data_IF_789116281152
#
_entry.id   IF_789116281152
#
_cell.length_a   1.000
_cell.length_b   1.000
_cell.length_c   1.000
_cell.angle_alpha   90.00
_cell.angle_beta   90.00
_cell.angle_gamma   90.00
#
_symmetry.space_group_name_H-M   'P 1'
#
loop_
_entity.id
_entity.type
_entity.pdbx_description
1 polymer ?
#
# COMPACT_ATOMS: atom_id res chain seq x y z
N UNK A 1 -2.50 -6.37 -55.47
CA UNK A 1 -2.14 -5.19 -54.22
C UNK A 1 -3.26 -5.76 -53.40
N UNK A 2 -3.77 -6.11 -52.89
CA UNK A 2 -4.52 -6.53 -51.69
C UNK A 2 -4.26 -5.51 -50.63
N UNK A 3 -4.62 -4.13 -50.89
CA UNK A 3 -4.52 -2.99 -49.36
C UNK A 3 -5.79 -4.21 -48.26
N UNK A 4 -5.23 -4.65 -47.61
CA UNK A 4 -6.22 -5.52 -46.78
C UNK A 4 -6.45 -4.09 -45.98
N UNK A 5 -7.70 -3.88 -46.14
CA UNK A 5 -8.62 -2.50 -45.87
C UNK A 5 -8.79 -3.23 -43.97
N UNK A 6 -8.16 -2.20 -43.21
CA UNK A 6 -8.18 -2.21 -41.87
C UNK A 6 -9.92 -2.44 -41.29
N UNK A 7 -10.21 -3.80 -41.12
CA UNK A 7 -11.51 -4.13 -40.10
C UNK A 7 -11.42 -3.17 -38.98
N UNK A 8 -12.64 -2.83 -38.59
CA UNK A 8 -12.92 -2.32 -37.56
C UNK A 8 -12.86 -3.53 -36.11
N UNK A 9 -11.64 -3.33 -35.31
CA UNK A 9 -12.07 -4.01 -34.11
C UNK A 9 -12.65 -3.75 -33.03
N UNK A 10 -13.46 -4.58 -32.48
CA UNK A 10 -14.48 -4.61 -31.44
C UNK A 10 -14.58 -4.94 -30.07
N UNK A 11 -14.86 -4.69 -29.27
CA UNK A 11 -14.66 -6.00 -28.10
C UNK A 11 -15.94 -6.77 -27.58
N UNK A 12 -17.31 -5.96 -28.18
CA UNK A 12 -18.35 -6.79 -27.54
C UNK A 12 -19.46 -6.56 -29.08
N UNK A 13 -20.13 -7.91 -28.53
CA UNK A 13 -20.74 -8.48 -30.11
C UNK A 13 -22.01 -7.36 -29.72
N UNK A 14 -22.82 -7.14 -28.49
CA UNK A 14 -23.71 -6.35 -28.30
C UNK A 14 -23.91 -4.88 -28.16
N UNK A 15 -23.02 -4.80 -28.91
CA UNK A 15 -22.27 -3.12 -28.91
C UNK A 15 -22.74 -3.08 -30.44
N UNK A 16 -22.35 -3.78 -30.85
CA UNK A 16 -22.32 -3.64 -32.83
C UNK A 16 -23.21 -4.11 -32.83
N UNK A 17 -24.31 -5.12 -32.22
CA UNK A 17 -26.30 -5.62 -32.34
C UNK A 17 -26.66 -4.24 -31.95
N UNK A 18 -26.36 -3.29 -31.28
CA UNK A 18 -27.10 -2.03 -30.88
C UNK A 18 -26.88 -1.19 -32.03
N UNK A 19 -26.16 -0.99 -32.18
CA UNK A 19 -25.80 0.07 -33.48
C UNK A 19 -26.24 -0.24 -34.63
N UNK A 20 -26.20 -1.78 -35.18
CA UNK A 20 -27.33 -1.78 -35.96
C UNK A 20 -28.56 -1.84 -36.00
N UNK A 21 -28.99 -2.26 -34.69
CA UNK A 21 -30.25 -2.33 -34.88
C UNK A 21 -30.48 -0.28 -34.76
N UNK A 22 -29.86 0.50 -34.21
CA UNK A 22 -30.10 1.62 -34.64
C UNK A 22 -30.14 2.24 -35.29
N UNK A 23 -29.24 1.82 -36.44
CA UNK A 23 -29.35 2.30 -37.80
C UNK A 23 -30.55 1.80 -38.52
N UNK A 24 -30.65 0.57 -38.57
CA UNK A 24 -31.58 -0.15 -39.05
C UNK A 24 -33.24 0.55 -38.83
N UNK A 25 -33.49 0.86 -37.00
CA UNK A 25 -34.54 1.71 -36.88
C UNK A 25 -34.61 2.99 -37.53
N UNK A 26 -33.42 3.76 -37.87
CA UNK A 26 -33.46 5.11 -38.38
C UNK A 26 -33.89 4.93 -39.80
N UNK A 27 -33.76 4.00 -40.48
CA UNK A 27 -33.94 3.54 -41.66
C UNK A 27 -35.05 3.46 -41.85
N UNK A 28 -35.60 2.34 -41.24
CA UNK A 28 -36.82 2.01 -41.50
C UNK A 28 -38.17 3.63 -41.16
N UNK A 29 -37.81 4.33 -40.16
CA UNK A 29 -38.62 5.72 -39.78
C UNK A 29 -38.49 6.53 -41.03
N UNK A 30 -37.41 6.76 -41.48
CA UNK A 30 -37.49 7.01 -42.73
C UNK A 30 -38.30 6.83 -44.05
N UNK A 31 -38.25 5.20 -44.48
CA UNK A 31 -39.11 4.47 -44.78
C UNK A 31 -40.45 4.72 -45.00
N UNK A 32 -41.11 4.64 -43.66
CA UNK A 32 -42.24 5.02 -42.85
C UNK A 32 -43.13 6.38 -43.50
N UNK A 33 -42.32 6.98 -43.63
CA UNK A 33 -42.47 8.43 -44.04
C UNK A 33 -42.53 8.61 -45.20
N UNK A 34 -42.19 8.07 -46.21
CA UNK A 34 -42.71 7.62 -47.66
C UNK A 34 -44.22 7.67 -47.78
N UNK A 35 -44.85 8.52 -48.78
CA UNK A 35 -45.85 8.41 -48.57
C UNK A 35 -46.46 8.32 -50.47
N UNK A 36 -45.56 7.97 -51.31
CA UNK A 36 -45.79 7.18 -52.36
C UNK A 36 -45.73 5.55 -52.59
N UNK A 37 -44.97 4.64 -52.00
CA UNK A 37 -44.77 3.40 -51.63
C UNK A 37 -46.04 3.09 -50.89
N UNK A 38 -46.00 1.45 -51.06
CA UNK A 38 -47.50 1.20 -49.93
C UNK A 38 -46.39 0.66 -49.02
N UNK A 39 -47.48 -0.25 -48.21
CA UNK A 39 -46.83 -1.24 -47.14
C UNK A 39 -46.11 -2.12 -47.23
N UNK A 40 -46.55 -2.65 -48.40
CA UNK A 40 -45.65 -4.06 -49.27
C UNK A 40 -44.52 -3.61 -49.57
N UNK A 41 -44.52 -2.54 -50.48
CA UNK A 41 -43.12 -1.61 -51.00
C UNK A 41 -42.32 -1.41 -49.57
N UNK A 42 -42.68 -1.02 -48.33
CA UNK A 42 -41.99 -0.10 -47.71
C UNK A 42 -41.30 -1.03 -46.94
N UNK A 43 -42.21 -2.69 -46.79
CA UNK A 43 -41.54 -3.91 -45.91
C UNK A 43 -40.45 -4.36 -47.00
N UNK A 44 -40.62 -4.70 -47.99
CA UNK A 44 -39.89 -5.05 -49.08
C UNK A 44 -38.48 -4.06 -49.06
N UNK A 45 -38.60 -3.23 -48.64
CA UNK A 45 -37.77 -2.14 -48.82
C UNK A 45 -36.75 -1.72 -47.28
N UNK A 46 -37.26 -2.21 -46.39
CA UNK A 46 -36.76 -2.63 -44.98
C UNK A 46 -36.34 -3.84 -44.79
N UNK A 47 -36.64 -5.02 -45.13
CA UNK A 47 -36.15 -6.34 -45.45
C UNK A 47 -34.85 -6.13 -46.52
N UNK A 48 -34.52 -5.69 -47.39
CA UNK A 48 -33.99 -5.78 -48.47
C UNK A 48 -32.38 -4.67 -47.64
N UNK A 49 -32.91 -3.61 -47.27
CA UNK A 49 -32.28 -2.34 -46.48
C UNK A 49 -31.01 -3.57 -45.61
N UNK A 50 -32.05 -4.14 -44.44
CA UNK A 50 -31.30 -4.57 -43.87
C UNK A 50 -30.36 -5.48 -43.81
N UNK A 51 -31.26 -6.66 -44.62
CA UNK A 51 -29.87 -8.16 -45.25
C UNK A 51 -28.38 -7.35 -45.89
N UNK A 52 -28.60 -6.54 -46.68
CA UNK A 52 -27.85 -5.39 -47.12
C UNK A 52 -26.65 -4.76 -46.14
N UNK A 53 -27.40 -4.25 -45.28
CA UNK A 53 -26.28 -3.37 -44.35
C UNK A 53 -25.26 -4.04 -43.53
N UNK A 54 -26.70 -5.09 -42.66
CA UNK A 54 -26.22 -6.30 -41.65
C UNK A 54 -24.87 -6.82 -42.45
N UNK A 55 -25.09 -7.63 -43.58
CA UNK A 55 -24.06 -8.42 -44.04
C UNK A 55 -22.69 -7.52 -44.67
N UNK A 56 -22.55 -6.07 -45.19
CA UNK A 56 -22.08 -5.27 -45.22
C UNK A 56 -21.42 -4.78 -43.99
N UNK A 57 -22.10 -4.69 -42.90
CA UNK A 57 -21.84 -3.82 -41.67
C UNK A 57 -20.54 -4.86 -41.37
N UNK A 58 -21.07 -6.14 -40.98
CA UNK A 58 -20.40 -7.31 -40.53
C UNK A 58 -19.12 -7.45 -40.96
N UNK A 59 -18.91 -7.65 -42.35
CA UNK A 59 -17.86 -7.97 -43.39
C UNK A 59 -16.91 -7.01 -42.83
N UNK A 60 -17.13 -6.08 -42.37
CA UNK A 60 -16.07 -5.08 -41.63
C UNK A 60 -15.72 -4.73 -40.70
N UNK A 61 -16.13 -5.70 -39.86
CA UNK A 61 -15.87 -5.72 -38.36
C UNK A 61 -15.61 -7.26 -37.95
N UNK A 62 -14.52 -6.82 -36.89
CA UNK A 62 -14.01 -8.09 -35.85
C UNK A 62 -14.03 -7.75 -34.53
N UNK A 63 -14.18 -9.13 -33.73
CA UNK A 63 -14.68 -8.72 -32.86
C UNK A 63 -13.74 -9.71 -31.78
N UNK A 64 -13.12 -8.81 -30.61
CA UNK A 64 -11.86 -9.31 -30.44
C UNK A 64 -10.73 -10.08 -31.29
N UNK A 65 -10.50 -9.62 -32.64
CA UNK A 65 -9.90 -10.13 -33.45
C UNK A 65 -10.11 -11.22 -34.17
N UNK A 66 -11.11 -11.96 -34.33
CA UNK A 66 -12.11 -12.96 -35.08
C UNK A 66 -12.88 -12.32 -36.10
N UNK A 67 -13.12 -13.17 -37.03
CA UNK A 67 -14.34 -12.32 -37.42
C UNK A 67 -15.97 -12.59 -37.01
N UNK A 68 -16.99 -11.63 -37.53
CA UNK A 68 -18.39 -11.76 -37.06
C UNK A 68 -18.49 -12.89 -37.03
N UNK A 69 -18.79 -13.71 -38.07
CA UNK A 69 -19.56 -15.20 -38.27
C UNK A 69 -18.59 -16.18 -37.07
N UNK A 70 -17.66 -15.73 -36.22
CA UNK A 70 -17.04 -16.99 -35.36
C UNK A 70 -17.00 -16.08 -34.18
N UNK A 71 -16.81 -14.71 -34.10
CA UNK A 71 -17.17 -14.14 -32.71
C UNK A 71 -18.84 -14.24 -32.44
N UNK A 72 -20.09 -14.53 -33.16
CA UNK A 72 -21.10 -15.06 -32.77
C UNK A 72 -21.39 -16.56 -32.30
N UNK A 73 -20.74 -16.95 -32.43
CA UNK A 73 -20.38 -18.57 -32.03
C UNK A 73 -19.94 -18.47 -30.96
N UNK A 74 -19.30 -18.04 -30.31
CA UNK A 74 -18.21 -18.44 -29.23
C UNK A 74 -19.29 -17.59 -28.04
N UNK A 75 -19.79 -16.67 -28.34
CA UNK A 75 -21.40 -16.14 -27.36
C UNK A 75 -20.85 -14.89 -26.89
N UNK A 76 -21.26 -13.79 -26.73
CA UNK A 76 -20.86 -12.38 -26.06
C UNK A 76 -20.64 -12.49 -24.66
N UNK A 77 -19.24 -12.83 -24.78
CA UNK A 77 -18.48 -12.44 -23.40
C UNK A 77 -18.76 -11.21 -22.51
N UNK A 78 -19.38 -10.42 -23.12
CA UNK A 78 -19.40 -8.90 -22.75
C UNK A 78 -20.89 -8.69 -22.36
N UNK A 79 -21.99 -9.88 -22.65
CA UNK A 79 -23.12 -10.20 -21.79
C UNK A 79 -23.34 -9.85 -20.23
N UNK A 80 -21.97 -10.15 -19.70
CA UNK A 80 -22.18 -10.09 -18.54
C UNK A 80 -21.69 -9.02 -17.51
N UNK A 81 -21.42 -7.84 -18.77
CA UNK A 81 -20.97 -6.69 -18.41
C UNK A 81 -21.88 -5.41 -18.69
N UNK A 82 -22.89 -5.87 -18.58
CA UNK A 82 -23.76 -4.08 -18.39
C UNK A 82 -25.21 -4.63 -17.33
N UNK A 83 -25.11 -3.36 -16.73
CA UNK A 83 -24.14 -2.15 -16.59
C UNK A 83 -23.74 -2.15 -15.07
N UNK A 84 -22.54 -1.56 -15.00
CA UNK A 84 -22.00 -1.18 -13.82
C UNK A 84 -22.69 -1.80 -12.55
N UNK A 85 -22.10 -3.35 -12.51
CA UNK A 85 -22.19 -4.22 -11.18
C UNK A 85 -22.51 -3.45 -9.99
N UNK A 86 -23.71 -3.10 -9.44
CA UNK A 86 -24.35 -2.23 -9.08
C UNK A 86 -24.35 -2.41 -7.47
N UNK A 87 -23.66 -4.01 -7.27
CA UNK A 87 -23.05 -4.40 -5.97
C UNK A 87 -21.65 -3.73 -5.76
N UNK A 88 -21.12 -4.29 -7.10
CA UNK A 88 -19.40 -3.54 -6.68
C UNK A 88 -19.39 -2.19 -6.86
N UNK A 89 -19.90 -1.29 -7.50
CA UNK A 89 -20.51 0.09 -7.20
C UNK A 89 -20.49 0.63 -5.60
N UNK A 90 -21.42 -0.34 -5.66
CA UNK A 90 -21.80 0.18 -3.97
C UNK A 90 -20.82 -0.84 -2.82
N UNK A 91 -20.26 -1.62 -2.89
CA UNK A 91 -18.79 -2.42 -2.42
C UNK A 91 -17.90 -1.38 -2.39
N UNK A 92 -17.64 -0.52 -3.67
CA UNK A 92 -16.62 0.41 -4.12
C UNK A 92 -16.99 1.74 -2.94
N UNK A 93 -18.21 2.40 -3.21
CA UNK A 93 -18.69 3.49 -2.82
C UNK A 93 -18.97 3.26 -1.48
N UNK A 94 -19.68 2.69 -0.55
CA UNK A 94 -19.71 2.19 0.94
C UNK A 94 -19.11 1.85 1.82
N UNK A 95 -17.70 0.97 0.79
CA UNK A 95 -16.56 -0.04 1.87
C UNK A 95 -15.19 0.66 1.60
N UNK A 96 -15.18 0.88 -0.08
CA UNK A 96 -13.59 0.94 -0.34
C UNK A 96 -12.87 2.48 -0.34
N UNK A 97 -14.12 3.56 -0.68
CA UNK A 97 -13.63 4.90 -0.90
C UNK A 97 -13.59 5.46 0.84
N UNK A 98 -14.84 4.71 1.66
CA UNK A 98 -14.70 5.86 2.93
C UNK A 98 -13.40 5.25 3.67
N UNK A 99 -13.16 3.91 3.67
CA UNK A 99 -11.89 3.25 4.23
C UNK A 99 -10.56 3.90 3.79
N UNK A 100 -10.45 4.38 3.07
CA UNK A 100 -8.95 4.47 2.00
C UNK A 100 -9.07 5.91 2.60
N UNK A 101 -10.19 6.93 2.34
CA UNK A 101 -10.28 8.21 2.67
C UNK A 101 -10.00 8.20 4.36
N UNK A 102 -10.43 7.40 5.66
CA UNK A 102 -10.02 7.04 6.74
C UNK A 102 -8.57 7.09 6.46
N UNK A 103 -8.07 6.07 6.05
CA UNK A 103 -6.58 5.80 6.39
C UNK A 103 -5.96 7.07 5.61
N UNK A 104 -6.17 7.88 4.40
CA UNK A 104 -5.14 8.96 4.38
C UNK A 104 -5.59 10.27 5.45
N UNK A 105 -6.71 10.35 6.31
CA UNK A 105 -6.35 11.28 6.98
C UNK A 105 -5.46 10.94 8.03
N UNK A 106 -5.73 9.20 8.49
CA UNK A 106 -5.11 8.46 9.80
C UNK A 106 -3.48 9.07 9.09
N UNK A 107 -2.76 8.48 7.95
CA UNK A 107 -1.41 8.44 7.88
C UNK A 107 -1.34 10.04 7.90
N UNK A 108 -2.29 11.45 7.34
CA UNK A 108 -2.02 12.67 7.38
C UNK A 108 -1.25 12.77 8.58
N UNK A 109 -2.31 12.62 9.48
CA UNK A 109 -1.90 12.89 11.04
C UNK A 109 -0.98 12.35 11.84
N UNK A 110 -0.23 10.98 11.56
CA UNK A 110 0.71 10.69 11.75
C UNK A 110 2.05 11.06 10.91
N UNK A 111 1.84 11.66 9.81
CA UNK A 111 3.07 12.38 8.75
C UNK A 111 2.80 13.83 9.75
N UNK A 112 1.96 14.25 10.12
CA UNK A 112 2.37 15.81 10.85
C UNK A 112 2.74 15.73 12.41
N UNK A 113 2.50 14.51 12.94
CA UNK A 113 2.63 14.73 14.65
C UNK A 113 4.01 13.77 14.99
N UNK A 114 3.92 12.55 14.22
CA UNK A 114 4.58 11.48 14.81
C UNK A 114 6.06 12.06 14.54
N UNK A 115 6.55 12.37 13.91
CA UNK A 115 7.85 12.94 13.60
C UNK A 115 8.45 14.43 14.82
N UNK A 116 7.50 15.07 15.08
CA UNK A 116 7.47 16.19 16.14
C UNK A 116 7.74 15.16 17.94
N UNK A 117 6.95 14.53 17.46
CA UNK A 117 6.75 13.25 19.44
C UNK A 117 8.14 12.56 19.45
N UNK A 118 8.48 12.14 18.60
CA UNK A 118 9.75 11.36 18.26
C UNK A 118 10.79 12.14 18.61
N UNK A 119 10.84 13.26 18.12
CA UNK A 119 12.05 14.51 18.17
C UNK A 119 11.94 14.74 19.76
N UNK A 120 11.11 15.11 20.04
CA UNK A 120 10.75 15.32 21.54
C UNK A 120 11.10 14.49 22.55
N UNK A 121 10.87 13.21 22.11
CA UNK A 121 11.50 12.36 23.39
C UNK A 121 12.43 11.43 23.02
N UNK A 122 13.14 11.83 21.61
CA UNK A 122 14.56 11.93 21.67
C UNK A 122 15.33 12.72 22.46
N UNK A 123 15.03 14.14 22.16
CA UNK A 123 15.65 15.20 23.12
C UNK A 123 15.68 14.98 24.33
N UNK A 124 14.46 14.72 24.91
CA UNK A 124 14.64 14.02 26.42
C UNK A 124 15.32 13.54 27.15
N UNK A 125 15.43 12.34 26.23
CA UNK A 125 16.50 11.50 26.35
C UNK A 125 17.84 11.81 26.46
N UNK A 126 18.20 12.83 25.57
CA UNK A 126 20.02 13.00 25.21
C UNK A 126 20.23 13.64 25.88
N UNK A 127 18.95 14.95 26.38
CA UNK A 127 19.40 15.97 27.61
C UNK A 127 19.58 14.83 29.41
N UNK A 128 18.76 13.86 29.17
CA UNK A 128 19.08 13.38 30.37
C UNK A 128 20.54 12.36 30.67
N UNK A 129 20.53 11.73 28.94
CA UNK A 129 22.17 11.25 28.81
C UNK A 129 22.94 12.60 29.11
N UNK A 130 23.12 13.75 28.60
CA UNK A 130 23.99 14.74 28.66
C UNK A 130 23.97 15.19 30.47
N UNK A 131 22.66 15.32 31.09
CA UNK A 131 23.05 15.30 32.83
C UNK A 131 24.01 14.41 33.12
N UNK A 132 23.53 13.08 32.85
CA UNK A 132 24.20 12.18 33.37
C UNK A 132 26.29 12.31 33.45
N UNK A 133 26.42 12.24 32.29
CA UNK A 133 27.73 12.83 31.33
C UNK A 133 28.06 13.39 32.54
N UNK A 134 27.72 14.91 33.12
CA UNK A 134 27.91 15.82 33.91
C UNK A 134 28.43 15.55 35.24
N UNK A 135 27.86 15.08 35.43
CA UNK A 135 27.55 14.02 36.92
C UNK A 135 28.33 13.05 37.32
N UNK A 136 29.00 12.37 36.43
CA UNK A 136 29.94 11.19 36.39
C UNK A 136 31.14 11.91 35.87
N UNK A 137 31.76 12.80 35.15
CA UNK A 137 32.63 13.38 34.98
C UNK A 137 33.63 14.00 36.45
N UNK A 138 34.05 13.05 36.62
CA UNK A 138 35.56 13.16 37.54
C UNK A 138 36.62 13.91 36.77
N UNK A 139 36.21 15.12 37.22
CA UNK A 139 37.41 16.05 37.19
C UNK A 139 38.71 15.23 37.68
N UNK A 140 39.21 14.65 37.31
CA UNK A 140 40.86 14.30 37.77
C UNK A 140 41.51 15.84 38.18
N UNK A 141 41.62 15.94 39.66
CA UNK A 141 43.27 17.27 39.30
C UNK A 141 44.30 16.89 39.04
N UNK A 142 44.45 17.21 37.99
CA UNK A 142 46.08 16.85 37.51
C UNK A 142 47.04 17.80 38.25
N UNK A 143 46.94 18.29 39.03
CA UNK A 143 47.77 18.94 39.87
C UNK A 143 48.51 18.24 41.47
N UNK A 144 48.45 17.39 40.82
CA UNK A 144 49.02 16.57 42.37
C UNK A 144 49.80 15.36 41.68
N UNK A 145 49.61 15.04 39.77
CA UNK A 145 50.91 14.47 39.07
C UNK A 145 51.90 14.87 39.04
N UNK A 146 52.47 15.76 39.43
CA UNK A 146 53.79 16.49 39.15
C UNK A 146 55.02 16.43 40.47
N UNK A 147 54.21 16.30 41.73
CA UNK A 147 55.03 16.31 42.75
C UNK A 147 55.69 15.14 43.53
N UNK A 148 57.18 15.02 42.79
CA UNK A 148 57.90 13.89 43.04
C UNK A 148 58.49 13.80 44.37
N UNK A 149 57.30 13.38 45.41
CA UNK A 149 57.63 12.97 46.72
C UNK A 149 58.97 12.25 46.78
N UNK A 150 59.75 12.00 47.78
CA UNK A 150 59.88 11.13 48.10
C UNK A 150 59.76 10.16 48.63
N UNK A 151 58.60 9.11 48.16
CA UNK A 151 58.10 7.81 48.87
C UNK A 151 58.50 7.38 49.87
N UNK A 152 57.88 7.54 51.24
CA UNK A 152 59.00 6.67 52.12
C UNK A 152 57.79 5.07 52.15
N UNK A 153 58.95 3.97 51.81
CA UNK A 153 58.88 2.59 51.41
C UNK A 153 58.04 2.02 52.33
N UNK A 154 57.87 2.20 53.45
CA UNK A 154 56.65 2.21 54.63
C UNK A 154 55.23 2.36 54.39
N UNK A 155 55.19 3.39 53.93
CA UNK A 155 53.82 4.09 53.57
C UNK A 155 53.40 3.31 52.58
N UNK A 156 54.06 3.42 51.09
CA UNK A 156 53.70 2.52 50.01
C UNK A 156 53.15 1.07 50.27
N UNK A 157 53.85 0.38 51.01
CA UNK A 157 53.79 -1.06 51.52
C UNK A 157 52.46 -0.84 51.99
N UNK A 158 52.26 -0.17 53.04
CA UNK A 158 50.83 0.40 53.68
C UNK A 158 49.75 0.27 52.78
N UNK A 159 50.11 0.89 51.90
CA UNK A 159 48.91 1.38 50.78
C UNK A 159 48.78 0.63 50.48
N UNK A 160 50.02 -0.19 49.40
CA UNK A 160 49.60 -1.58 48.53
C UNK A 160 48.70 -2.15 49.45
N UNK A 161 49.06 -2.51 50.70
CA UNK A 161 48.25 -3.61 51.89
C UNK A 161 46.99 -2.94 51.58
N UNK A 162 46.66 -2.33 52.14
CA UNK A 162 45.17 -1.34 52.44
C UNK A 162 44.37 -1.63 50.58
N UNK A 163 45.31 -1.28 49.86
CA UNK A 163 44.23 -1.45 48.54
C UNK A 163 43.76 -2.88 47.68
N UNK A 164 45.33 -3.65 48.23
CA UNK A 164 45.03 -5.10 47.96
C UNK A 164 43.90 -5.54 49.09
N UNK A 165 43.84 -5.72 50.46
CA UNK A 165 42.85 -5.34 51.39
C UNK A 165 41.26 -5.03 51.00
N UNK A 166 41.21 -3.93 50.26
CA UNK A 166 39.69 -3.54 49.69
C UNK A 166 39.61 -4.55 48.58
N UNK A 167 40.66 -4.82 47.93
CA UNK A 167 40.36 -5.39 46.29
C UNK A 167 39.75 -7.06 46.79
N UNK A 168 40.58 -7.37 47.84
CA UNK A 168 39.94 -8.36 48.34
C UNK A 168 38.62 -8.62 48.82
N UNK A 169 38.28 -7.87 49.51
CA UNK A 169 36.97 -7.77 49.92
C UNK A 169 36.00 -7.58 49.08
N UNK A 170 36.41 -6.13 47.69
CA UNK A 170 35.42 -6.23 47.06
C UNK A 170 34.98 -8.18 46.13
N UNK A 171 36.15 -8.87 46.10
CA UNK A 171 35.99 -10.02 45.23
C UNK A 171 35.44 -10.90 45.95
N UNK A 172 35.20 -10.86 47.50
CA UNK A 172 34.29 -11.72 48.26
C UNK A 172 33.35 -11.36 48.09
N UNK A 173 32.33 -10.03 47.96
CA UNK A 173 31.47 -9.41 48.06
C UNK A 173 30.64 -9.32 46.81
N UNK A 174 31.28 -9.25 45.87
CA UNK A 174 30.88 -9.44 44.43
C UNK A 174 29.88 -10.50 44.26
N UNK A 175 30.36 -11.52 44.78
CA UNK A 175 29.12 -12.95 44.52
C UNK A 175 27.35 -12.57 45.25
N UNK A 176 27.90 -12.22 46.24
CA UNK A 176 26.73 -11.79 47.04
C UNK A 176 25.92 -10.65 46.63
N UNK A 177 26.21 -10.00 45.96
CA UNK A 177 26.30 -8.34 45.17
C UNK A 177 25.47 -8.94 44.23
N UNK A 178 25.86 -9.75 43.46
CA UNK A 178 25.28 -10.31 41.94
C UNK A 178 23.84 -11.47 42.02
N UNK A 179 24.01 -11.86 43.34
CA UNK A 179 23.05 -13.15 43.38
C UNK A 179 21.52 -12.36 43.85
N UNK A 180 21.94 -11.02 44.85
CA UNK A 180 20.60 -10.12 45.05
C UNK A 180 20.19 -8.95 44.04
N UNK A 181 21.22 -8.74 43.04
CA UNK A 181 20.79 -8.22 41.85
C UNK A 181 19.79 -9.55 40.86
N UNK A 182 20.06 -10.44 40.89
CA UNK A 182 19.36 -11.46 40.26
C UNK A 182 18.28 -11.82 41.22
N UNK A 183 18.05 -12.12 42.26
CA UNK A 183 16.75 -12.00 43.15
C UNK A 183 16.18 -10.82 42.45
N UNK A 184 16.60 -9.84 42.45
CA UNK A 184 15.72 -8.58 42.03
C UNK A 184 14.63 -8.48 40.78
N UNK A 185 16.05 -8.96 39.34
CA UNK A 185 15.15 -9.09 38.45
C UNK A 185 14.38 -10.12 38.31
N UNK A 186 14.30 -11.10 39.25
CA UNK A 186 13.37 -12.13 39.14
C UNK A 186 12.00 -11.85 40.06
N UNK A 187 12.13 -11.11 40.93
CA UNK A 187 10.92 -10.48 41.11
C UNK A 187 9.99 -9.42 40.47
N UNK A 188 10.98 -8.56 39.49
CA UNK A 188 10.65 -7.61 38.91
C UNK A 188 10.41 -7.67 37.25
N UNK A 189 10.29 -8.84 37.32
CA UNK A 189 10.01 -9.66 35.68
C UNK A 189 9.27 -10.92 36.20
N UNK A 190 8.23 -10.75 36.71
CA UNK A 190 7.28 -11.67 36.76
C UNK A 190 7.22 -12.73 35.33
N UNK A 191 6.91 -14.08 35.03
CA UNK A 191 6.82 -14.75 33.71
C UNK A 191 5.77 -14.31 33.14
N UNK A 192 6.03 -13.60 32.10
CA UNK A 192 4.86 -13.50 31.14
C UNK A 192 4.61 -15.11 30.54
N UNK A 193 4.12 -15.88 31.08
CA UNK A 193 3.53 -17.25 30.22
C UNK A 193 2.38 -16.50 29.66
N UNK A 194 3.62 -17.38 28.08
CA UNK A 194 3.01 -17.63 26.63
C UNK A 194 2.63 -18.54 26.84
#
# INVERSE_FOLDING_TARGET
MDEKRSRINCSSVNAIKKIEEAVISSVSSVIDKNIIWDDSEKERVREHFKDIFSTTFHEQIMVDGKAWSAAQEDGDSTQDMEPLDQEKKKYLNEVIYPNLNTQLVETTKLRQHLPYRCAQKHSRKCHFECQYLDKVRVELPVENLMQSEKLNEEDLLSEVLTSASCTRKIIEDLPAAEERASEIITVLMPQVDL
#
